data_IF_073695721040
#
_entry.id   IF_073695721040
#
_cell.length_a   1.000
_cell.length_b   1.000
_cell.length_c   1.000
_cell.angle_alpha   90.00
_cell.angle_beta   90.00
_cell.angle_gamma   90.00
#
_symmetry.space_group_name_H-M   'P 1'
#
loop_
_entity.id
_entity.type
_entity.pdbx_description
1 polymer ?
#
# COMPACT_ATOMS: atom_id res chain seq x y z
N UNK A 1 39.32 -20.55 33.97
CA UNK A 1 38.85 -19.30 33.56
C UNK A 1 38.91 -19.04 32.00
N UNK A 2 37.61 -19.13 31.27
CA UNK A 2 37.45 -18.98 29.92
C UNK A 2 35.99 -18.64 29.97
N UNK A 3 35.94 -17.26 29.39
CA UNK A 3 34.80 -16.29 29.07
C UNK A 3 33.96 -16.82 27.39
N UNK A 4 32.96 -17.51 27.59
CA UNK A 4 32.03 -17.74 26.51
C UNK A 4 31.50 -16.78 26.44
N UNK A 5 31.81 -16.05 25.33
CA UNK A 5 31.24 -14.62 24.92
C UNK A 5 29.83 -15.34 23.92
N UNK A 6 28.56 -15.12 24.44
CA UNK A 6 27.45 -15.00 24.29
C UNK A 6 27.11 -13.36 23.73
N UNK A 7 26.96 -14.19 21.67
CA UNK A 7 26.41 -12.93 20.83
C UNK A 7 25.10 -12.93 20.78
N UNK A 8 24.59 -12.05 21.86
CA UNK A 8 23.28 -11.70 21.06
C UNK A 8 22.65 -10.98 19.82
N UNK A 9 22.24 -11.56 18.76
CA UNK A 9 21.89 -10.88 17.16
C UNK A 9 20.75 -10.26 18.36
N UNK A 10 20.32 -9.06 18.73
CA UNK A 10 19.77 -8.34 19.07
C UNK A 10 19.07 -7.20 17.61
N UNK A 11 18.80 -7.38 16.68
CA UNK A 11 17.70 -7.66 15.46
C UNK A 11 17.07 -6.39 15.21
N UNK A 12 17.15 -5.14 15.92
CA UNK A 12 16.34 -4.15 15.43
C UNK A 12 14.81 -4.34 15.23
N UNK A 13 14.47 -4.44 16.42
CA UNK A 13 12.69 -3.59 16.34
C UNK A 13 13.22 -1.79 16.36
N UNK A 14 13.10 -1.69 15.59
CA UNK A 14 14.01 -0.09 15.24
C UNK A 14 13.23 0.67 13.91
N UNK A 15 11.74 0.51 14.36
CA UNK A 15 10.39 1.98 13.53
C UNK A 15 9.03 1.45 14.46
N UNK A 16 8.93 1.68 14.98
CA UNK A 16 8.09 2.11 15.54
C UNK A 16 7.69 3.42 16.12
N UNK A 17 6.86 4.24 15.48
CA UNK A 17 7.16 5.42 15.38
C UNK A 17 6.35 5.96 17.11
N UNK A 18 7.40 6.73 17.69
CA UNK A 18 7.21 7.86 18.75
C UNK A 18 6.15 8.21 18.80
N UNK A 19 4.91 8.48 19.94
CA UNK A 19 4.28 9.55 19.96
C UNK A 19 2.89 8.73 19.73
N UNK A 20 2.25 8.80 20.62
CA UNK A 20 0.88 8.64 20.55
C UNK A 20 -0.53 9.93 19.80
N UNK A 21 0.29 10.45 18.90
CA UNK A 21 -0.47 11.04 18.24
C UNK A 21 -1.72 10.83 17.32
N UNK A 22 -2.74 11.21 17.70
CA UNK A 22 -4.10 10.40 17.11
C UNK A 22 -4.44 10.83 15.25
N UNK A 23 -4.08 9.94 15.00
CA UNK A 23 -4.51 9.87 13.29
C UNK A 23 -5.76 10.39 13.12
N UNK A 24 -5.45 11.77 11.89
CA UNK A 24 -6.48 12.17 11.63
C UNK A 24 -7.83 11.85 10.73
N UNK A 25 -8.94 12.22 11.42
CA UNK A 25 -10.28 11.65 10.27
C UNK A 25 -10.05 12.67 9.45
N UNK A 26 -10.16 11.77 8.34
CA UNK A 26 -10.48 12.08 7.27
C UNK A 26 -11.84 12.14 6.65
N UNK A 27 -12.55 11.78 7.30
CA UNK A 27 -14.19 11.89 7.29
C UNK A 27 -14.45 13.50 7.11
N UNK A 28 -15.22 14.02 6.01
CA UNK A 28 -16.03 15.22 5.65
C UNK A 28 -14.25 16.83 4.95
N UNK A 29 -12.82 15.54 5.18
CA UNK A 29 -11.70 16.46 4.31
C UNK A 29 -12.62 17.29 2.96
N UNK A 30 -11.79 18.36 2.72
CA UNK A 30 -12.38 19.52 2.07
C UNK A 30 -11.21 19.55 0.59
N UNK A 31 -10.92 18.73 0.57
CA UNK A 31 -9.67 18.99 -0.56
C UNK A 31 -8.13 18.48 0.18
N UNK A 32 -7.56 18.68 -1.30
CA UNK A 32 -5.98 17.64 -0.79
C UNK A 32 -4.94 18.96 -1.87
N UNK A 33 -4.14 19.13 -1.37
CA UNK A 33 -2.86 19.55 -2.35
C UNK A 33 -1.32 18.73 -2.47
N UNK A 34 -0.90 18.26 -3.65
CA UNK A 34 0.60 17.54 -3.19
C UNK A 34 1.74 18.63 -3.84
N UNK A 35 2.87 18.44 -2.62
CA UNK A 35 4.05 18.99 -2.88
C UNK A 35 5.17 18.55 -4.10
N UNK A 36 5.47 18.35 -5.32
CA UNK A 36 6.27 17.96 -5.87
C UNK A 36 7.80 17.97 -5.83
N UNK A 37 8.28 18.83 -4.99
CA UNK A 37 9.38 18.75 -4.46
C UNK A 37 9.73 17.82 -3.04
N UNK A 38 8.97 17.94 -2.39
CA UNK A 38 9.07 17.66 -0.71
C UNK A 38 8.27 15.80 -1.13
N UNK A 39 7.14 15.39 -2.14
CA UNK A 39 6.22 14.08 -2.24
C UNK A 39 5.48 14.31 -1.50
N UNK A 40 5.22 15.34 -0.45
CA UNK A 40 3.70 15.00 0.06
C UNK A 40 2.48 15.88 -0.19
N UNK A 41 2.05 15.08 0.51
CA UNK A 41 0.36 15.44 0.26
C UNK A 41 -0.13 15.88 1.74
N UNK A 42 -0.83 16.91 1.47
CA UNK A 42 -1.48 17.86 2.36
C UNK A 42 -3.16 17.28 2.29
N UNK A 43 -3.95 17.21 3.33
CA UNK A 43 -5.68 16.81 3.42
C UNK A 43 -6.06 18.10 4.20
N UNK A 44 -6.91 19.41 3.94
CA UNK A 44 -7.70 20.29 4.39
C UNK A 44 -8.74 19.49 4.76
N UNK A 45 -8.82 20.08 6.39
CA UNK A 45 -9.60 18.76 7.03
C UNK A 45 -11.17 19.17 6.95
N UNK A 46 -12.09 18.96 7.95
CA UNK A 46 -13.62 19.15 7.83
C UNK A 46 -13.80 20.89 7.85
N UNK A 47 -13.37 20.99 9.64
CA UNK A 47 -13.37 22.79 10.05
C UNK A 47 -12.55 23.50 9.11
N UNK A 48 -11.85 22.94 8.00
CA UNK A 48 -11.09 24.47 7.11
C UNK A 48 -9.81 24.91 8.04
N UNK A 49 -9.77 24.19 9.25
CA UNK A 49 -8.97 25.18 10.47
C UNK A 49 -7.48 24.81 10.26
N UNK A 50 -7.14 23.07 9.84
CA UNK A 50 -6.22 22.80 10.08
C UNK A 50 -6.01 21.73 8.58
N UNK A 51 -4.43 21.14 8.75
CA UNK A 51 -4.41 20.35 7.46
C UNK A 51 -3.37 18.96 8.07
N UNK A 52 -3.99 17.77 7.85
CA UNK A 52 -3.54 16.65 7.57
C UNK A 52 -2.01 16.71 6.60
N UNK A 53 -1.06 16.24 6.91
CA UNK A 53 -0.16 16.13 6.23
C UNK A 53 0.71 14.52 5.68
N UNK A 54 1.17 14.46 4.87
CA UNK A 54 1.14 12.77 4.97
C UNK A 54 2.43 12.62 3.77
N UNK A 55 3.70 11.60 3.59
CA UNK A 55 4.69 11.44 2.95
C UNK A 55 4.19 11.28 1.77
N UNK A 56 5.11 10.51 0.80
CA UNK A 56 5.37 10.44 -0.58
C UNK A 56 4.30 8.49 -0.72
N UNK A 57 4.03 7.77 0.32
CA UNK A 57 3.66 6.97 0.62
C UNK A 57 1.95 7.06 1.45
N UNK A 58 1.72 8.13 1.32
CA UNK A 58 0.57 8.59 2.34
C UNK A 58 0.75 8.06 4.21
N UNK A 59 1.52 7.77 4.54
CA UNK A 59 1.95 7.66 6.27
C UNK A 59 1.79 9.46 6.24
N UNK A 60 0.68 9.17 7.71
CA UNK A 60 0.73 10.50 8.20
C UNK A 60 1.77 10.86 9.22
N UNK A 61 1.74 12.05 9.22
CA UNK A 61 3.40 12.76 9.13
C UNK A 61 3.11 13.90 10.96
N UNK A 62 1.99 14.43 10.61
CA UNK A 62 1.79 15.33 11.48
C UNK A 62 0.38 16.46 10.83
N UNK A 63 -0.43 17.08 12.02
CA UNK A 63 -1.31 18.12 11.94
C UNK A 63 -0.91 19.44 11.95
N UNK A 64 -1.37 20.11 11.08
CA UNK A 64 -0.91 21.93 10.83
C UNK A 64 -2.03 22.11 10.93
N UNK A 65 -1.78 23.43 12.47
CA UNK A 65 -2.94 24.40 12.35
C UNK A 65 -3.07 25.59 11.58
N UNK A 66 -4.24 26.24 10.97
CA UNK A 66 -3.90 26.96 10.21
C UNK A 66 -4.73 28.39 10.86
N UNK A 67 -4.44 29.31 10.44
CA UNK A 67 -5.25 31.34 10.96
C UNK A 67 -6.48 31.44 10.35
N UNK A 68 -7.68 30.42 10.94
CA UNK A 68 -8.74 30.82 10.43
C UNK A 68 -9.28 29.71 9.57
N UNK A 69 -10.93 29.49 9.54
CA UNK A 69 -11.07 28.83 8.15
C UNK A 69 -10.45 28.66 7.04
N UNK A 70 -10.28 28.30 5.92
CA UNK A 70 -9.65 28.00 5.28
C UNK A 70 -11.05 27.23 3.74
N UNK A 71 -10.40 27.95 2.57
CA UNK A 71 -11.49 27.05 1.38
C UNK A 71 -10.48 25.74 1.04
N UNK A 72 -9.26 26.76 0.63
CA UNK A 72 -8.40 25.45 0.43
C UNK A 72 -6.68 25.22 0.39
N UNK A 73 -6.29 24.99 0.07
CA UNK A 73 -4.98 24.63 0.40
C UNK A 73 -4.00 24.28 -0.68
N UNK A 74 -2.89 25.29 -1.22
CA UNK A 74 -1.83 24.94 -1.87
C UNK A 74 -0.35 25.07 -1.23
N UNK A 75 0.52 24.60 -2.23
CA UNK A 75 1.96 24.79 -1.85
C UNK A 75 2.21 25.65 -2.44
N UNK A 76 3.50 26.38 -1.60
CA UNK A 76 4.31 27.44 -2.69
C UNK A 76 5.46 27.91 -1.54
N UNK A 77 6.62 27.36 -2.18
CA UNK A 77 8.26 28.11 -1.93
C UNK A 77 8.25 26.98 -0.73
N UNK A 78 7.91 25.77 -0.53
CA UNK A 78 7.72 24.32 0.52
C UNK A 78 7.10 25.01 1.52
N UNK A 79 5.83 25.86 1.52
CA UNK A 79 5.10 26.37 2.80
C UNK A 79 3.41 25.47 2.16
N UNK A 80 2.77 25.33 3.21
CA UNK A 80 0.98 25.27 2.58
C UNK A 80 0.76 26.30 3.27
N UNK A 81 0.04 26.84 1.89
CA UNK A 81 -0.83 28.14 1.79
C UNK A 81 -1.95 28.20 1.63
N UNK A 82 -3.25 28.53 2.46
CA UNK A 82 -4.61 29.04 2.48
C UNK A 82 -5.03 29.26 1.01
N UNK A 83 -5.83 29.23 0.38
CA UNK A 83 -6.71 29.45 -0.61
C UNK A 83 -8.28 30.31 -0.46
N UNK A 84 -8.47 31.18 -1.26
CA UNK A 84 -9.79 31.11 -1.25
C UNK A 84 -10.49 29.82 -1.99
N UNK A 85 -10.05 29.58 -2.71
CA UNK A 85 -10.78 28.33 -3.91
C UNK A 85 -10.74 27.41 -3.19
N UNK A 86 -11.71 26.08 -3.09
CA UNK A 86 -11.71 24.98 -3.02
C UNK A 86 -10.67 23.73 -3.11
N UNK A 87 -10.12 23.67 -2.59
CA UNK A 87 -9.31 22.65 -3.41
C UNK A 87 -9.74 21.36 -3.79
N UNK A 88 -9.16 20.75 -4.40
CA UNK A 88 -9.75 19.38 -5.49
C UNK A 88 -9.88 18.44 -4.66
N UNK A 89 -10.12 17.00 -4.85
CA UNK A 89 -10.56 15.88 -4.40
C UNK A 89 -9.62 15.11 -5.14
N UNK A 90 -8.98 15.58 -6.31
CA UNK A 90 -7.71 14.86 -6.55
C UNK A 90 -7.26 15.91 -7.05
N UNK A 91 -5.87 15.50 -7.33
CA UNK A 91 -4.54 15.85 -8.08
C UNK A 91 -3.70 14.85 -9.24
N UNK A 92 -2.85 15.53 -9.45
CA UNK A 92 -1.94 14.73 -10.33
C UNK A 92 -0.82 14.66 -9.34
N UNK A 93 -0.19 13.56 -8.89
CA UNK A 93 0.87 13.23 -8.12
C UNK A 93 2.14 12.59 -8.69
N UNK A 94 3.02 11.99 -8.31
CA UNK A 94 4.24 11.41 -8.73
C UNK A 94 4.30 10.68 -9.97
N UNK A 95 5.18 10.57 -11.06
CA UNK A 95 4.95 9.89 -11.89
C UNK A 95 3.90 9.55 -13.22
N UNK A 96 2.60 10.74 -12.76
CA UNK A 96 1.56 10.33 -13.25
C UNK A 96 0.53 9.77 -12.47
N UNK A 97 0.83 10.00 -11.07
CA UNK A 97 0.10 9.11 -10.79
C UNK A 97 -1.39 9.95 -10.24
N UNK A 98 -2.79 9.44 -9.72
CA UNK A 98 -3.56 10.23 -8.96
C UNK A 98 -3.40 10.38 -7.50
N UNK A 99 -3.80 11.53 -7.05
CA UNK A 99 -3.71 11.48 -5.64
C UNK A 99 -5.03 11.84 -5.36
N UNK A 100 -6.27 11.13 -4.42
CA UNK A 100 -7.08 11.06 -4.51
C UNK A 100 -8.01 11.09 -3.30
N UNK A 101 -8.78 11.82 -2.58
CA UNK A 101 -9.09 12.05 -1.41
C UNK A 101 -10.90 11.48 -1.64
N UNK A 102 -11.81 10.16 -0.82
CA UNK A 102 -13.14 10.55 -0.50
C UNK A 102 -13.29 10.67 0.76
N UNK A 103 -13.76 11.64 0.94
CA UNK A 103 -14.37 12.69 2.15
C UNK A 103 -15.02 11.88 2.54
N UNK A 104 -16.17 10.70 1.74
CA UNK A 104 -16.94 10.50 2.58
C UNK A 104 -16.67 9.34 3.25
N UNK A 105 -15.88 8.04 3.14
CA UNK A 105 -15.24 7.06 3.27
C UNK A 105 -14.17 7.30 4.17
N UNK A 106 -13.52 8.49 4.32
CA UNK A 106 -12.08 9.00 4.97
C UNK A 106 -10.94 8.52 4.10
N UNK A 107 -11.06 8.22 2.66
CA UNK A 107 -9.47 7.36 1.94
C UNK A 107 -8.87 8.12 1.77
N UNK A 108 -7.76 8.26 1.38
CA UNK A 108 -6.56 9.02 1.35
C UNK A 108 -6.31 8.09 0.11
N UNK A 109 -6.11 8.17 -1.21
CA UNK A 109 -5.14 7.03 -2.16
C UNK A 109 -4.64 7.44 -3.30
N UNK A 110 -3.68 6.83 -3.75
CA UNK A 110 -3.00 7.04 -4.64
C UNK A 110 -3.49 5.81 -5.91
N UNK A 111 -3.45 6.16 -7.26
CA UNK A 111 -3.91 5.00 -7.63
C UNK A 111 -2.20 4.30 -8.79
N UNK A 112 -2.31 3.29 -9.55
CA UNK A 112 -1.22 3.56 -10.08
C UNK A 112 -0.46 3.84 -10.78
N UNK A 113 0.66 4.05 -11.57
CA UNK A 113 1.15 4.39 -12.81
C UNK A 113 0.81 3.67 -13.86
N UNK A 114 0.80 3.94 -15.15
CA UNK A 114 0.83 3.06 -16.63
C UNK A 114 1.66 2.10 -16.31
N UNK A 115 2.97 2.09 -15.84
CA UNK A 115 3.83 0.96 -15.84
C UNK A 115 4.19 -0.05 -14.95
N UNK A 116 3.35 0.46 -13.41
CA UNK A 116 2.72 -0.66 -12.63
C UNK A 116 1.40 -1.29 -13.02
N UNK A 117 1.33 -2.76 -12.07
CA UNK A 117 0.79 -3.87 -12.66
C UNK A 117 -0.33 -4.52 -11.29
N UNK A 118 -1.60 -4.08 -11.79
CA UNK A 118 -2.28 -5.02 -10.19
C UNK A 118 -1.26 -6.51 -10.53
N UNK A 119 -1.50 -7.48 -8.95
CA UNK A 119 -1.34 -8.35 -8.29
C UNK A 119 -1.81 -9.44 -9.61
N UNK A 120 -0.55 -10.06 -9.81
CA UNK A 120 -1.06 -11.70 -10.81
C UNK A 120 -0.41 -12.66 -10.25
N UNK A 121 -1.36 -13.78 -10.40
CA UNK A 121 -0.98 -15.09 -9.78
C UNK A 121 -0.79 -15.95 -11.18
N UNK A 122 0.31 -16.34 -10.96
CA UNK A 122 0.73 -17.09 -12.06
C UNK A 122 1.16 -19.23 -11.11
N UNK A 123 0.29 -19.65 -12.06
CA UNK A 123 0.03 -21.18 -11.88
C UNK A 123 1.67 -22.36 -12.34
N UNK A 124 2.05 -22.78 -11.70
CA UNK A 124 2.97 -23.58 -11.96
C UNK A 124 2.26 -25.33 -11.56
N UNK A 125 3.04 -26.45 -12.02
CA UNK A 125 3.21 -27.97 -11.50
C UNK A 125 3.50 -27.98 -10.01
N UNK A 126 2.85 -27.80 -8.39
CA UNK A 126 3.02 -27.57 -7.44
C UNK A 126 3.24 -26.66 -6.53
N UNK A 127 3.03 -25.33 -7.46
CA UNK A 127 3.69 -24.45 -7.47
C UNK A 127 2.59 -22.55 -7.97
N UNK A 128 3.02 -21.82 -7.19
CA UNK A 128 2.13 -20.52 -7.52
C UNK A 128 2.88 -19.36 -7.34
N UNK A 129 3.00 -18.10 -8.12
CA UNK A 129 3.76 -17.43 -8.14
C UNK A 129 3.02 -16.09 -8.12
N UNK A 130 3.13 -14.97 -6.69
CA UNK A 130 2.04 -13.80 -7.06
C UNK A 130 3.06 -12.58 -7.18
N UNK A 131 3.00 -12.11 -8.44
CA UNK A 131 3.95 -10.87 -8.61
C UNK A 131 3.38 -9.11 -9.11
N UNK A 132 3.35 -8.84 -8.87
CA UNK A 132 3.11 -7.08 -9.53
C UNK A 132 4.57 -6.17 -9.50
N UNK A 133 4.03 -5.52 -10.72
CA UNK A 133 5.38 -4.01 -10.58
C UNK A 133 4.43 -3.34 -9.58
N UNK A 134 5.87 -2.37 -8.84
CA UNK A 134 4.85 -1.77 -8.04
C UNK A 134 6.58 -0.61 -7.70
N UNK A 135 6.56 0.05 -7.50
CA UNK A 135 7.74 1.05 -6.78
C UNK A 135 7.36 1.06 -5.22
N UNK A 136 6.36 0.93 -4.95
CA UNK A 136 5.63 0.52 -3.35
C UNK A 136 6.22 -0.78 -3.12
N UNK A 137 7.01 -1.28 -1.90
CA UNK A 137 7.22 -2.78 -1.60
C UNK A 137 5.94 -2.71 -0.28
N UNK A 138 4.88 -3.64 -0.63
CA UNK A 138 4.31 -3.95 0.86
C UNK A 138 5.30 -4.64 1.94
N UNK A 139 4.94 -4.02 3.25
CA UNK A 139 5.55 -4.19 4.07
C UNK A 139 5.23 -5.24 4.93
N UNK A 140 4.69 -5.90 4.89
CA UNK A 140 4.22 -7.90 5.39
C UNK A 140 4.41 -8.79 4.24
N UNK A 141 4.80 -9.49 4.88
CA UNK A 141 4.92 -10.80 3.88
C UNK A 141 3.60 -11.38 3.28
N UNK A 142 3.69 -12.13 2.32
CA UNK A 142 1.85 -12.59 1.59
C UNK A 142 1.92 -13.68 2.64
N UNK A 143 0.57 -13.66 2.72
CA UNK A 143 0.07 -14.67 3.62
C UNK A 143 -1.47 -15.13 3.04
N UNK A 144 -1.10 -16.81 2.92
CA UNK A 144 -1.61 -17.80 2.11
C UNK A 144 -1.87 -18.64 3.11
N UNK A 145 -3.37 -19.70 2.30
CA UNK A 145 -3.53 -21.08 3.13
C UNK A 145 -4.15 -21.95 2.37
N UNK A 146 -3.97 -23.00 2.46
CA UNK A 146 -5.05 -24.03 1.32
C UNK A 146 -5.87 -24.29 2.16
N UNK A 147 -7.51 -24.30 1.66
CA UNK A 147 -8.50 -24.63 2.36
C UNK A 147 -8.73 -25.27 3.33
N UNK A 148 -8.86 -25.36 4.94
CA UNK A 148 -8.46 -26.82 5.53
C UNK A 148 -7.24 -26.87 6.09
N UNK A 149 -6.37 -26.15 5.40
CA UNK A 149 -4.91 -26.46 6.09
C UNK A 149 -4.70 -24.98 6.92
N UNK A 150 -2.75 -25.27 7.24
CA UNK A 150 -2.57 -24.09 7.91
C UNK A 150 -2.13 -22.75 7.04
N UNK A 151 -2.11 -21.59 7.94
CA UNK A 151 -2.00 -20.43 7.61
C UNK A 151 0.07 -20.19 7.33
N UNK A 152 0.45 -19.14 6.18
CA UNK A 152 1.51 -20.26 5.96
C UNK A 152 1.87 -18.29 5.25
N UNK A 153 3.09 -17.99 5.30
CA UNK A 153 3.50 -16.96 5.33
C UNK A 153 4.64 -16.70 4.09
N UNK A 154 4.76 -16.13 2.83
CA UNK A 154 5.87 -16.24 1.73
C UNK A 154 6.18 -14.41 1.37
N UNK A 155 7.59 -14.41 1.79
CA UNK A 155 8.34 -13.60 1.43
C UNK A 155 8.28 -12.84 -0.11
N UNK A 156 8.48 -11.49 0.31
CA UNK A 156 8.89 -11.00 -1.54
C UNK A 156 9.92 -11.00 -1.73
N UNK A 157 10.18 -10.96 -3.03
CA UNK A 157 11.70 -11.37 -3.71
C UNK A 157 11.31 -10.42 -4.76
N UNK A 158 12.64 -9.43 -4.91
CA UNK A 158 13.34 -8.71 -6.10
C UNK A 158 12.98 -9.59 -7.48
N UNK A 159 12.77 -9.43 -8.11
CA UNK A 159 12.91 -10.01 -10.00
C UNK A 159 14.29 -9.34 -9.60
N UNK A 160 15.46 -10.17 -10.39
CA UNK A 160 16.76 -9.88 -11.34
C UNK A 160 16.90 -8.82 -12.01
N UNK A 161 15.64 -9.03 -13.34
CA UNK A 161 15.88 -8.24 -14.43
C UNK A 161 14.92 -7.38 -14.35
N UNK A 162 14.00 -7.06 -13.49
CA UNK A 162 13.10 -6.04 -13.34
C UNK A 162 13.25 -5.23 -11.59
N UNK A 163 13.80 -5.13 -10.90
CA UNK A 163 13.62 -4.42 -9.20
C UNK A 163 12.79 -3.49 -9.17
N UNK A 164 11.72 -3.65 -9.96
CA UNK A 164 10.19 -3.01 -9.52
C UNK A 164 9.27 -4.79 -9.66
N UNK A 165 9.55 -5.65 -10.02
CA UNK A 165 8.88 -7.16 -9.67
C UNK A 165 9.50 -7.69 -8.50
N UNK A 166 8.01 -7.49 -8.16
CA UNK A 166 8.14 -8.37 -6.65
C UNK A 166 7.13 -9.53 -6.92
N UNK A 167 7.98 -10.79 -6.63
CA UNK A 167 7.42 -11.94 -6.42
C UNK A 167 7.81 -12.61 -5.43
N UNK A 168 6.31 -13.61 -5.10
CA UNK A 168 6.28 -14.76 -3.75
C UNK A 168 5.70 -15.78 -3.72
N UNK A 169 6.27 -16.86 -3.91
CA UNK A 169 6.17 -18.35 -4.49
C UNK A 169 5.46 -18.97 -3.25
N UNK A 170 4.65 -19.84 -3.82
CA UNK A 170 3.59 -20.56 -2.78
C UNK A 170 3.47 -22.00 -3.06
N UNK A 171 4.38 -23.15 -2.53
CA UNK A 171 4.85 -24.55 -2.73
C UNK A 171 3.65 -25.51 -2.07
N UNK A 172 3.68 -26.62 -2.73
CA UNK A 172 2.99 -27.97 -2.11
C UNK A 172 1.41 -27.58 -2.04
N UNK A 173 1.32 -26.98 -3.74
CA UNK A 173 -0.27 -26.97 -4.34
C UNK A 173 -0.57 -28.05 -5.28
N UNK A 174 -1.83 -28.33 -5.24
CA UNK A 174 -2.19 -29.02 -5.87
C UNK A 174 -3.44 -28.86 -6.66
N UNK A 175 -3.94 -29.87 -7.75
CA UNK A 175 -4.86 -29.31 -8.87
C UNK A 175 -6.03 -29.54 -8.26
N UNK A 176 -7.21 -28.64 -8.63
CA UNK A 176 -8.98 -28.90 -8.07
C UNK A 176 -8.40 -28.03 -6.47
N UNK A 177 -7.75 -27.77 -5.47
CA UNK A 177 -7.59 -27.37 -4.26
C UNK A 177 -8.10 -26.24 -4.42
N UNK A 178 -8.27 -25.20 -2.93
CA UNK A 178 -8.64 -23.88 -2.72
C UNK A 178 -7.58 -23.54 -2.36
N UNK A 179 -6.85 -22.64 -2.97
CA UNK A 179 -5.88 -21.51 -2.19
C UNK A 179 -6.65 -20.32 -1.95
N UNK A 180 -6.57 -19.74 -0.80
CA UNK A 180 -6.84 -18.88 0.03
C UNK A 180 -5.56 -17.79 0.20
N UNK A 181 -5.58 -16.57 -0.43
CA UNK A 181 -4.85 -15.44 0.17
C UNK A 181 -4.99 -13.89 0.25
N UNK A 182 -4.17 -13.85 1.50
CA UNK A 182 -4.62 -12.56 1.98
C UNK A 182 -4.88 -11.75 1.04
N UNK A 183 -5.11 -10.48 0.76
CA UNK A 183 -5.28 -9.12 -0.02
C UNK A 183 -4.22 -8.59 0.39
N UNK A 184 -3.44 -8.42 -0.60
CA UNK A 184 -2.29 -7.72 -0.32
C UNK A 184 -2.59 -5.85 -1.36
N UNK A 185 -2.70 -4.45 -0.59
CA UNK A 185 -2.62 -3.99 -1.25
C UNK A 185 -1.22 -3.58 -2.20
N UNK A 186 -1.83 -2.74 -3.59
CA UNK A 186 -0.65 -2.91 -4.94
C UNK A 186 -0.77 -1.12 -4.66
N UNK A 187 -1.12 -0.25 -4.25
CA UNK A 187 -0.92 1.17 -3.93
C UNK A 187 -0.55 1.90 -2.88
N UNK A 188 -0.43 3.06 -2.36
CA UNK A 188 -0.71 3.84 -0.89
C UNK A 188 -2.06 3.70 -1.00
N UNK A 189 -2.37 4.03 0.46
CA UNK A 189 -3.70 4.18 0.93
C UNK A 189 -3.78 4.44 2.55
N UNK A 190 -4.34 5.53 2.94
CA UNK A 190 -4.52 6.17 4.32
C UNK A 190 -6.02 6.42 4.50
N UNK A 191 -6.70 5.64 5.80
CA UNK A 191 -6.12 4.85 6.34
C UNK A 191 -5.33 3.05 5.76
N UNK A 192 -4.71 2.73 5.85
CA UNK A 192 -3.79 1.73 5.52
C UNK A 192 -5.09 1.00 5.42
N UNK A 193 -5.69 -0.01 4.38
CA UNK A 193 -6.53 -0.98 4.57
C UNK A 193 -6.15 -2.11 5.11
N UNK A 194 -7.37 -2.42 6.08
CA UNK A 194 -7.32 -3.78 6.73
C UNK A 194 -6.96 -5.31 5.81
N UNK A 195 -5.66 -5.94 6.23
CA UNK A 195 -5.04 -7.07 5.66
C UNK A 195 -5.73 -7.86 5.67
N UNK A 196 -7.55 -8.04 5.82
CA UNK A 196 -8.52 -9.15 6.79
C UNK A 196 -9.35 -9.51 5.19
N UNK A 197 -9.13 -9.45 4.38
CA UNK A 197 -9.90 -9.86 3.57
C UNK A 197 -9.08 -11.07 3.03
N UNK A 198 -9.77 -12.32 2.28
CA UNK A 198 -8.79 -13.55 1.95
C UNK A 198 -9.48 -13.65 0.35
N UNK A 199 -9.06 -13.59 -0.40
CA UNK A 199 -8.86 -13.65 -1.89
C UNK A 199 -9.31 -15.39 -2.33
N UNK A 200 -9.77 -15.92 -2.69
CA UNK A 200 -9.67 -17.40 -3.41
C UNK A 200 -9.75 -18.15 -4.38
N UNK A 201 -8.86 -19.07 -4.82
CA UNK A 201 -8.82 -19.14 -6.06
C UNK A 201 -8.85 -20.86 -5.61
N UNK A 202 -10.12 -21.73 -7.11
CA UNK A 202 -9.20 -22.92 -7.33
C UNK A 202 -7.85 -22.95 -8.32
N UNK A 203 -7.50 -24.19 -7.71
CA UNK A 203 -5.86 -24.12 -8.32
C UNK A 203 -6.29 -25.22 -9.50
N UNK A 204 -5.88 -24.43 -10.88
CA UNK A 204 -5.82 -25.01 -12.48
C UNK A 204 -5.04 -26.68 -12.05
N UNK A 205 -5.69 -27.19 -13.23
CA UNK A 205 -4.64 -28.08 -13.18
C UNK A 205 -3.00 -27.60 -14.78
N UNK A 206 -1.84 -27.89 -14.36
CA UNK A 206 -1.24 -27.50 -15.08
C UNK A 206 -0.15 -28.30 -16.35
N UNK A 207 -0.89 -27.93 -17.42
CA UNK A 207 -0.18 -28.71 -18.34
C UNK A 207 1.35 -28.59 -18.91
N UNK A 208 2.45 -29.38 -19.00
CA UNK A 208 3.69 -29.63 -19.50
C UNK A 208 3.87 -28.94 -20.74
N UNK A 209 3.31 -28.37 -21.36
CA UNK A 209 3.65 -27.49 -22.69
C UNK A 209 2.63 -26.39 -22.84
N UNK A 210 1.98 -26.10 -22.50
CA UNK A 210 1.31 -24.92 -22.41
C UNK A 210 1.65 -23.77 -21.61
N UNK A 211 1.04 -22.71 -21.69
CA UNK A 211 1.29 -21.34 -21.51
C UNK A 211 0.62 -21.55 -19.87
N UNK A 212 1.31 -21.03 -18.75
CA UNK A 212 0.81 -21.27 -17.67
C UNK A 212 -0.26 -20.63 -17.82
N UNK A 213 -1.62 -21.08 -16.28
CA UNK A 213 -2.51 -20.08 -16.14
C UNK A 213 -2.12 -19.09 -15.08
N UNK A 214 -3.21 -18.09 -15.77
CA UNK A 214 -3.31 -16.76 -14.66
C UNK A 214 -4.58 -15.85 -14.41
N UNK A 215 -4.43 -15.49 -12.83
CA UNK A 215 -5.26 -15.18 -12.53
C UNK A 215 -5.43 -13.46 -12.32
N UNK A 216 -5.51 -12.52 -12.37
CA UNK A 216 -5.67 -11.28 -11.74
C UNK A 216 -6.09 -11.21 -10.15
N UNK A 217 -4.82 -10.62 -9.19
CA UNK A 217 -6.04 -10.38 -7.67
C UNK A 217 -6.24 -8.80 -7.96
N UNK A 218 -7.58 -9.03 -8.48
CA UNK A 218 -8.27 -7.48 -8.69
C UNK A 218 -8.45 -6.86 -7.23
N UNK A 219 -7.69 -5.90 -7.15
CA UNK A 219 -7.85 -5.32 -5.91
C UNK A 219 -8.51 -3.66 -6.46
N UNK A 220 -10.16 -3.97 -6.17
CA UNK A 220 -11.13 -2.81 -6.33
C UNK A 220 -10.79 -2.01 -5.13
N UNK A 221 -10.23 -1.10 -5.46
CA UNK A 221 -10.25 0.36 -3.82
C UNK A 221 -11.43 0.82 -3.80
N UNK A 222 -12.13 0.21 -2.71
CA UNK A 222 -13.48 0.83 -2.17
C UNK A 222 -13.61 1.86 -1.98
#
# INVERSE_FOLDING_TARGET
MVLTHSWIILLLLGMFPRGGEMEPSLVGARGLAWNPNTGETAVLLKTGTSVAVFDAFLRFRKELPLEGEVKGIQQREGQWIPRETASPNSVSGPAGREIRIDPKEGILGMSLTPWESQPIITFGKGWACVSYRSAWVPPAPLEWEISGGERRVSMWESNVDDALQRQSFLRGLHPGATIKILRTVSAPQFPSPGLEEWVEFEIPEVSATGPWPQKTLTLTLK
#
